data_IF_348524536917
#
_entry.id   IF_348524536917
#
_cell.length_a   1.000
_cell.length_b   1.000
_cell.length_c   1.000
_cell.angle_alpha   90.00
_cell.angle_beta   90.00
_cell.angle_gamma   90.00
#
_symmetry.space_group_name_H-M   'P 1'
#
loop_
_entity.id
_entity.type
_entity.pdbx_description
1 polymer ?
#
# COMPACT_ATOMS: atom_id res chain seq x y z
N UNK A 1 -11.37 -0.68 6.58
CA UNK A 1 -10.42 -0.55 6.87
C UNK A 1 -9.65 0.87 6.64
N UNK A 2 -10.34 1.63 5.51
CA UNK A 2 -9.53 3.25 5.25
C UNK A 2 -10.36 3.89 5.99
N UNK A 3 -11.36 3.62 6.25
CA UNK A 3 -12.26 4.20 7.55
C UNK A 3 -11.50 4.96 8.73
N UNK A 4 -11.19 3.37 9.11
CA UNK A 4 -11.25 2.85 10.42
C UNK A 4 -9.46 4.11 10.77
N UNK A 5 -8.85 3.52 9.78
CA UNK A 5 -7.54 4.49 9.71
C UNK A 5 -7.36 5.91 9.76
N UNK A 6 -8.18 6.64 9.01
CA UNK A 6 -8.68 8.17 9.04
C UNK A 6 -9.37 8.14 10.82
N UNK A 7 -10.02 7.79 11.20
CA UNK A 7 -10.74 7.79 12.18
C UNK A 7 -9.39 8.27 13.33
N UNK A 8 -9.27 6.68 13.48
CA UNK A 8 -7.43 6.72 14.47
C UNK A 8 -6.94 8.02 14.44
N UNK A 9 -6.23 8.58 13.04
CA UNK A 9 -5.73 9.51 12.77
C UNK A 9 -6.08 10.83 13.58
N UNK A 10 -7.59 11.06 13.21
CA UNK A 10 -8.17 11.78 13.67
C UNK A 10 -8.22 12.45 15.43
N UNK A 11 -8.52 11.54 15.68
CA UNK A 11 -8.25 11.14 17.30
C UNK A 11 -7.33 10.69 17.72
N UNK A 12 -6.00 10.40 17.78
CA UNK A 12 -4.98 10.78 17.69
C UNK A 12 -4.13 12.26 17.75
N UNK A 13 -5.01 13.09 16.39
CA UNK A 13 -4.66 14.64 16.57
C UNK A 13 -5.32 15.47 17.64
N UNK A 14 -6.50 14.91 17.65
CA UNK A 14 -7.32 15.73 19.19
C UNK A 14 -6.57 15.24 20.24
N UNK A 15 -6.16 14.27 20.58
CA UNK A 15 -5.32 13.98 21.85
C UNK A 15 -4.06 14.61 22.09
N UNK A 16 -3.37 15.00 20.99
CA UNK A 16 -2.17 15.44 20.91
C UNK A 16 -2.22 16.67 21.28
N UNK A 17 -3.28 17.50 20.97
CA UNK A 17 -3.94 18.90 21.39
C UNK A 17 -3.00 20.00 20.32
N UNK A 18 -3.55 20.99 20.45
CA UNK A 18 -3.26 22.17 19.69
C UNK A 18 -1.79 22.76 20.21
N UNK A 19 -1.11 22.39 21.48
CA UNK A 19 0.35 22.54 21.78
C UNK A 19 1.12 21.67 21.80
N UNK A 20 0.75 20.70 21.17
CA UNK A 20 2.01 19.41 21.17
C UNK A 20 3.14 19.26 19.94
N UNK A 21 3.14 20.16 19.31
CA UNK A 21 4.22 19.98 18.03
C UNK A 21 4.02 19.56 17.20
N UNK A 22 3.17 17.78 17.24
CA UNK A 22 3.28 17.03 16.63
C UNK A 22 2.29 17.09 15.43
N UNK A 23 2.21 16.70 14.40
CA UNK A 23 1.63 16.66 12.95
C UNK A 23 1.05 15.23 12.71
N UNK A 24 -0.47 14.95 12.68
CA UNK A 24 -0.77 13.92 12.22
C UNK A 24 -1.34 13.90 11.20
N UNK A 25 -1.24 13.04 9.82
CA UNK A 25 -1.87 12.85 8.54
C UNK A 25 -1.81 11.39 8.01
N UNK A 26 -3.00 10.89 7.46
CA UNK A 26 -3.17 9.60 6.87
C UNK A 26 -2.60 10.10 5.37
N UNK A 27 -1.19 8.91 5.55
CA UNK A 27 -1.41 8.22 3.70
C UNK A 27 -2.38 7.84 3.46
N UNK A 28 -3.61 8.21 2.71
CA UNK A 28 -4.32 7.71 2.38
C UNK A 28 -4.05 7.37 0.67
N UNK A 29 -3.34 6.52 0.28
CA UNK A 29 -3.11 5.94 -1.21
C UNK A 29 -4.21 4.86 -1.79
N UNK A 30 -5.19 4.73 -0.56
CA UNK A 30 -6.40 3.74 -1.22
C UNK A 30 -6.95 3.68 -2.71
N UNK A 31 -7.04 4.92 -3.00
CA UNK A 31 -8.53 4.95 -4.56
C UNK A 31 -6.86 4.80 -5.03
N UNK A 32 -5.62 5.33 -5.35
CA UNK A 32 -4.48 5.18 -6.28
C UNK A 32 -3.99 3.57 -6.05
N UNK A 33 -3.84 2.78 -5.27
CA UNK A 33 -3.62 1.65 -4.86
C UNK A 33 -4.50 0.72 -5.80
N UNK A 34 -5.76 1.01 -5.98
CA UNK A 34 -6.99 -0.06 -6.71
C UNK A 34 -7.16 0.54 -8.00
N UNK A 35 -6.75 1.64 -8.26
CA UNK A 35 -6.04 1.74 -9.41
C UNK A 35 -5.09 1.19 -10.35
N UNK A 36 -4.19 0.37 -9.64
CA UNK A 36 -2.76 -0.51 -10.17
C UNK A 36 -3.28 -2.06 -9.94
N UNK A 37 -4.28 -2.53 -10.09
CA UNK A 37 -3.78 -4.23 -10.43
C UNK A 37 -2.71 -4.60 -11.32
N UNK A 38 -2.54 -3.74 -11.78
CA UNK A 38 -1.29 -4.22 -12.48
C UNK A 38 0.11 -4.16 -11.77
N UNK A 39 0.23 -3.84 -10.71
CA UNK A 39 1.27 -3.57 -9.62
C UNK A 39 1.17 -4.76 -8.96
N UNK A 40 0.65 -5.89 -8.96
CA UNK A 40 0.85 -7.14 -7.77
C UNK A 40 1.65 -8.17 -8.94
N UNK A 41 2.18 -9.23 -7.66
CA UNK A 41 3.25 -10.31 -7.77
C UNK A 41 2.46 -10.50 -8.89
N UNK A 42 1.28 -11.12 -9.06
CA UNK A 42 0.46 -11.74 -9.54
C UNK A 42 1.00 -13.82 -9.36
N UNK A 43 0.96 -14.59 -10.08
CA UNK A 43 1.50 -15.58 -10.19
C UNK A 43 3.45 -15.93 -9.53
N UNK A 44 3.85 -14.38 -9.93
CA UNK A 44 5.22 -14.54 -9.48
C UNK A 44 6.14 -14.25 -8.01
N UNK A 45 5.22 -14.72 -7.23
CA UNK A 45 5.56 -14.51 -5.85
C UNK A 45 6.83 -15.64 -5.14
N UNK A 46 7.20 -16.59 -6.21
CA UNK A 46 8.12 -17.55 -6.16
C UNK A 46 8.62 -17.66 -7.74
N UNK A 47 9.74 -18.44 -8.02
CA UNK A 47 10.70 -18.59 -8.79
C UNK A 47 9.79 -19.44 -9.88
N UNK A 48 9.88 -19.51 -11.63
CA UNK A 48 9.53 -20.53 -11.97
C UNK A 48 7.91 -20.66 -11.70
N UNK A 49 6.98 -20.21 -11.47
CA UNK A 49 6.03 -20.32 -10.87
C UNK A 49 4.56 -21.32 -11.49
N UNK A 50 5.15 -21.97 -12.77
CA UNK A 50 4.90 -23.05 -13.78
C UNK A 50 5.51 -23.83 -13.96
N UNK A 51 6.31 -24.07 -13.21
CA UNK A 51 7.68 -25.43 -13.93
C UNK A 51 6.99 -26.49 -13.13
N UNK A 52 6.00 -26.55 -12.73
CA UNK A 52 4.92 -28.15 -11.96
C UNK A 52 4.21 -28.86 -12.89
N UNK A 53 3.57 -27.71 -14.13
CA UNK A 53 2.44 -28.85 -14.59
C UNK A 53 1.78 -27.90 -15.56
N UNK A 54 2.59 -26.91 -16.28
CA UNK A 54 1.91 -26.11 -17.46
C UNK A 54 0.67 -25.42 -17.28
N UNK A 55 0.48 -24.94 -18.15
CA UNK A 55 -0.60 -23.53 -18.32
C UNK A 55 -2.10 -24.00 -17.77
N UNK A 56 -1.87 -25.42 -17.48
CA UNK A 56 -3.36 -26.21 -16.82
C UNK A 56 -3.22 -25.90 -15.29
N UNK A 57 -1.95 -25.95 -14.58
CA UNK A 57 -2.29 -25.65 -13.32
C UNK A 57 -2.46 -24.68 -12.49
N UNK A 58 -3.43 -24.43 -11.54
CA UNK A 58 -3.79 -23.46 -10.53
C UNK A 58 -2.53 -23.38 -10.11
N UNK A 59 -2.10 -21.95 -10.33
CA UNK A 59 -1.04 -21.14 -9.38
C UNK A 59 -1.99 -20.29 -8.43
N UNK A 60 -1.26 -20.00 -7.36
CA UNK A 60 -1.78 -19.19 -6.43
C UNK A 60 -1.04 -17.70 -6.94
N UNK A 61 -1.90 -16.80 -6.55
CA UNK A 61 -1.65 -16.04 -7.02
C UNK A 61 -1.71 -14.73 -5.95
N UNK A 62 -0.80 -13.52 -5.56
CA UNK A 62 -0.49 -12.88 -4.56
C UNK A 62 -1.64 -11.27 -5.53
N UNK A 63 -2.21 -11.15 -5.24
CA UNK A 63 -3.06 -9.81 -5.09
C UNK A 63 -2.86 -8.89 -3.70
N UNK A 64 -2.18 -9.22 -2.89
CA UNK A 64 -1.96 -7.88 -1.74
C UNK A 64 -0.60 -7.29 -1.86
N UNK A 65 0.29 -8.55 -2.43
CA UNK A 65 1.92 -7.52 -1.74
C UNK A 65 2.39 -7.12 -3.38
N UNK A 66 2.92 -5.86 -3.95
CA UNK A 66 3.35 -5.25 -4.88
C UNK A 66 4.51 -5.45 -5.22
N UNK A 67 4.47 -6.06 -6.55
CA UNK A 67 5.86 -5.89 -7.46
C UNK A 67 6.63 -4.56 -7.05
N UNK A 68 8.63 -4.70 -7.03
CA UNK A 68 9.50 -4.01 -7.14
C UNK A 68 10.72 -3.94 -8.52
N UNK A 69 10.62 -2.80 -9.01
CA UNK A 69 9.51 -1.32 -8.64
C UNK A 69 8.08 -1.53 -9.56
N UNK A 70 7.78 -0.52 -8.47
CA UNK A 70 5.90 -0.91 -8.80
C UNK A 70 5.37 0.39 -8.03
N UNK A 71 3.99 0.20 -7.88
CA UNK A 71 3.39 1.55 -7.13
C UNK A 71 3.84 1.81 -5.54
N UNK A 72 4.39 0.91 -4.86
CA UNK A 72 4.88 1.65 -3.48
C UNK A 72 6.05 2.50 -3.90
N UNK A 73 6.75 2.50 -4.65
CA UNK A 73 7.56 3.98 -5.00
C UNK A 73 7.02 4.86 -4.96
N UNK A 74 5.71 5.56 -5.42
CA UNK A 74 4.72 6.61 -5.76
C UNK A 74 4.33 6.83 -4.49
N UNK A 75 3.96 5.57 -3.66
CA UNK A 75 3.62 6.17 -2.15
C UNK A 75 4.52 6.40 -1.18
N UNK A 76 5.93 6.08 -1.71
CA UNK A 76 6.80 6.30 -0.77
C UNK A 76 7.45 7.82 -1.60
N UNK A 77 7.20 8.56 -2.70
CA UNK A 77 7.62 9.88 -3.24
C UNK A 77 6.05 10.84 -2.31
N UNK A 78 5.10 10.51 -2.22
CA UNK A 78 4.15 10.71 -1.55
C UNK A 78 3.95 11.16 0.15
N UNK A 79 4.95 10.21 0.57
CA UNK A 79 5.15 10.43 1.86
C UNK A 79 6.52 11.42 2.25
N UNK A 80 7.38 11.11 0.91
CA UNK A 80 8.50 12.20 0.86
C UNK A 80 7.68 13.36 1.24
N UNK A 81 7.10 13.65 -0.18
CA UNK A 81 6.61 15.29 0.05
C UNK A 81 5.55 15.59 0.94
N UNK A 82 5.20 14.58 1.91
CA UNK A 82 4.04 14.85 3.04
C UNK A 82 5.04 14.90 4.16
N UNK A 83 6.29 14.82 4.10
CA UNK A 83 7.17 14.66 5.78
C UNK A 83 8.12 16.03 5.09
N UNK A 84 8.45 16.80 3.82
CA UNK A 84 9.20 17.80 3.66
C UNK A 84 8.61 18.82 3.40
N UNK A 85 7.26 19.33 3.87
CA UNK A 85 6.00 20.24 3.68
C UNK A 85 5.62 20.22 4.92
#
# INVERSE_FOLDING_TARGET
MRRTVVEAVQAAADAAGAGSGLRFAALDVTTLANLRPDGHLGPYMHKDPFAGGGAGGRVQNDCVHWCMPGPVGTFNEILLQNILR
#
